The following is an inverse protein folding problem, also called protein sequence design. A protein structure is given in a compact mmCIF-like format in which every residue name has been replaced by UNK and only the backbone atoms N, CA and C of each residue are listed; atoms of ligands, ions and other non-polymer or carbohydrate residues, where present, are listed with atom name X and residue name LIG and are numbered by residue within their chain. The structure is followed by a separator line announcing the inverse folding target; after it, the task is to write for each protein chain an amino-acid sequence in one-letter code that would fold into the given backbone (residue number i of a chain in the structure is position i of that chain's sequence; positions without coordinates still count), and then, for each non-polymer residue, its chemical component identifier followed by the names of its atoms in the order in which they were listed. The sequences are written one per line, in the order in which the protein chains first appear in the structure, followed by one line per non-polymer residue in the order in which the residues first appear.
data_IF_143735344065
#
_entry.id   IF_143735344065
#
_cell.length_a   1.000
_cell.length_b   1.000
_cell.length_c   1.000
_cell.angle_alpha   90.00
_cell.angle_beta   90.00
_cell.angle_gamma   90.00
#
_symmetry.space_group_name_H-M   'P 1'
#
loop_
_entity.id
_entity.type
_entity.pdbx_description
1 polymer ?
#
# COMPACT_ATOMS: atom_id res chain seq x y z
N UNK A 1 -34.00 -1.66 15.06
CA UNK A 1 -34.68 -3.79 15.32
C UNK A 1 -34.69 -3.88 17.06
N UNK A 2 -35.37 -4.94 16.90
CA UNK A 2 -35.56 -5.16 18.65
C UNK A 2 -35.15 -6.97 18.93
N UNK A 3 -34.34 -7.47 19.26
CA UNK A 3 -34.01 -8.65 19.62
C UNK A 3 -35.10 -9.08 21.15
N UNK A 4 -35.92 -10.34 20.79
CA UNK A 4 -36.76 -10.67 21.86
C UNK A 4 -36.23 -11.61 23.36
N UNK A 5 -36.23 -11.26 24.48
CA UNK A 5 -35.63 -12.42 25.26
C UNK A 5 -35.38 -14.12 24.65
N UNK A 6 -36.42 -14.51 23.70
CA UNK A 6 -36.41 -15.92 22.90
C UNK A 6 -35.38 -15.65 21.59
N UNK A 7 -34.29 -14.76 21.37
CA UNK A 7 -33.55 -14.37 20.56
C UNK A 7 -34.10 -14.14 18.81
N UNK A 8 -35.35 -14.16 18.92
CA UNK A 8 -35.95 -13.46 17.98
C UNK A 8 -35.66 -12.05 17.20
N UNK A 9 -35.09 -11.99 16.50
CA UNK A 9 -35.37 -10.29 15.57
C UNK A 9 -36.55 -10.13 15.51
N UNK A 10 -36.87 -8.79 15.45
CA UNK A 10 -37.84 -8.14 15.00
C UNK A 10 -37.63 -6.75 14.22
N UNK A 11 -38.20 -6.99 13.40
CA UNK A 11 -38.28 -4.84 12.68
C UNK A 11 -38.88 -4.21 13.55
N UNK A 12 -39.24 -3.23 13.93
CA UNK A 12 -39.84 -2.62 14.43
C UNK A 12 -40.19 -1.10 13.86
N UNK A 13 -39.16 -0.27 13.15
CA UNK A 13 -39.06 1.08 12.27
C UNK A 13 -39.72 0.72 11.20
N UNK A 14 -41.29 0.67 10.85
CA UNK A 14 -41.97 0.85 9.49
C UNK A 14 -42.16 2.05 9.25
N UNK A 15 -41.67 3.05 10.32
CA UNK A 15 -41.82 4.87 9.45
C UNK A 15 -41.59 4.94 8.18
N UNK A 16 -40.51 4.81 7.62
CA UNK A 16 -40.62 4.94 6.30
C UNK A 16 -41.18 4.23 5.03
N UNK A 17 -41.86 2.93 5.24
CA UNK A 17 -42.77 2.02 4.76
C UNK A 17 -44.03 2.76 4.11
N UNK A 18 -44.74 3.74 4.84
CA UNK A 18 -45.89 4.10 4.78
C UNK A 18 -45.78 5.33 3.36
N UNK A 19 -44.88 5.08 2.83
CA UNK A 19 -44.71 6.28 1.74
C UNK A 19 -44.73 5.64 0.58
N UNK A 20 -45.17 4.17 0.45
CA UNK A 20 -44.97 3.36 -1.00
C UNK A 20 -46.31 3.03 -1.26
N UNK A 21 -47.50 3.96 -1.01
CA UNK A 21 -48.80 3.75 -1.82
C UNK A 21 -49.14 4.31 -2.71
N UNK A 22 -48.76 3.50 -4.06
CA UNK A 22 -49.06 3.98 -5.41
C UNK A 22 -50.49 4.69 -5.78
N UNK A 23 -51.42 5.24 -5.00
CA UNK A 23 -52.35 6.34 -5.02
C UNK A 23 -52.17 7.68 -4.96
N UNK A 24 -51.03 8.09 -4.67
CA UNK A 24 -50.52 9.35 -4.51
C UNK A 24 -49.41 9.77 -5.33
N UNK A 25 -49.79 10.07 -6.80
CA UNK A 25 -49.24 11.05 -7.67
C UNK A 25 -48.25 11.84 -7.15
N UNK A 26 -48.35 12.73 -6.05
CA UNK A 26 -47.04 13.70 -5.62
C UNK A 26 -46.69 13.58 -4.40
N UNK A 27 -46.66 12.34 -3.97
CA UNK A 27 -45.36 11.88 -2.75
C UNK A 27 -44.16 11.82 -3.01
N UNK A 28 -43.63 12.94 -3.05
CA UNK A 28 -42.17 13.49 -3.50
C UNK A 28 -41.63 12.50 -2.16
N UNK A 29 -40.73 11.54 -2.38
CA UNK A 29 -39.97 10.87 -1.34
C UNK A 29 -38.90 11.94 -0.61
N UNK A 30 -38.34 12.68 -1.35
CA UNK A 30 -37.66 13.94 -1.31
C UNK A 30 -38.10 14.97 -0.10
N UNK A 31 -39.32 15.06 -0.15
CA UNK A 31 -39.92 15.88 0.90
C UNK A 31 -39.44 15.35 2.82
N UNK A 32 -40.20 14.17 2.12
CA UNK A 32 -39.95 13.34 3.73
C UNK A 32 -38.67 12.74 3.94
N UNK A 33 -37.37 12.92 3.22
CA UNK A 33 -36.65 12.61 3.17
C UNK A 33 -35.51 14.43 3.92
N UNK A 34 -35.93 15.14 3.12
CA UNK A 34 -35.55 16.75 3.49
C UNK A 34 -36.00 16.87 4.36
N UNK A 35 -37.30 16.54 5.21
CA UNK A 35 -37.61 16.60 6.99
C UNK A 35 -37.24 16.23 7.84
N UNK A 36 -36.51 15.21 7.39
CA UNK A 36 -35.54 14.04 8.46
C UNK A 36 -34.19 14.72 8.08
N UNK A 37 -33.95 15.49 7.08
CA UNK A 37 -32.60 16.16 7.25
C UNK A 37 -32.47 16.91 7.69
N UNK A 38 -33.30 17.71 8.06
CA UNK A 38 -33.91 19.27 8.30
C UNK A 38 -33.73 19.07 10.07
N UNK A 39 -34.54 17.97 10.44
CA UNK A 39 -34.86 17.60 11.36
C UNK A 39 -33.72 16.79 12.66
N UNK A 40 -32.55 17.15 13.46
CA UNK A 40 -32.15 16.71 14.27
C UNK A 40 -31.15 15.76 15.10
N UNK A 41 -29.68 15.94 15.31
CA UNK A 41 -28.77 14.88 15.96
C UNK A 41 -27.99 14.50 14.70
N UNK A 42 -26.44 15.35 14.47
CA UNK A 42 -25.66 14.92 13.75
C UNK A 42 -25.71 12.75 13.51
N UNK A 43 -25.18 12.46 14.83
CA UNK A 43 -24.93 11.06 15.01
C UNK A 43 -25.81 10.06 14.33
N UNK A 44 -27.39 10.56 14.69
CA UNK A 44 -28.39 9.65 14.12
C UNK A 44 -28.58 9.78 12.47
N UNK A 45 -27.95 11.16 11.81
CA UNK A 45 -27.97 11.12 10.54
C UNK A 45 -26.82 10.60 9.98
N UNK A 46 -25.96 10.68 10.37
CA UNK A 46 -24.56 9.80 9.90
C UNK A 46 -24.61 8.27 9.93
N UNK A 47 -25.66 7.91 11.01
CA UNK A 47 -26.40 6.71 10.88
C UNK A 47 -26.93 5.81 9.83
N UNK A 48 -28.05 7.19 9.74
CA UNK A 48 -28.85 6.65 8.49
C UNK A 48 -28.31 6.42 7.41
N UNK A 49 -27.14 7.61 6.36
CA UNK A 49 -26.82 7.53 5.84
C UNK A 49 -25.31 6.34 5.05
N UNK A 50 -25.35 5.72 5.98
CA UNK A 50 -24.28 4.33 6.22
C UNK A 50 -24.95 3.58 5.47
N UNK A 51 -26.35 3.28 5.88
CA UNK A 51 -27.65 2.09 5.09
C UNK A 51 -27.92 2.56 4.05
N UNK A 52 -28.34 3.76 3.50
CA UNK A 52 -28.73 4.60 2.05
C UNK A 52 -28.17 4.08 0.68
N UNK A 53 -28.95 3.36 -0.13
CA UNK A 53 -28.28 2.65 -0.98
C UNK A 53 -27.93 4.24 -2.28
N UNK A 54 -27.07 3.57 -3.17
CA UNK A 54 -26.45 4.09 -4.76
C UNK A 54 -27.34 5.15 -5.42
N UNK A 55 -28.59 4.90 -5.20
CA UNK A 55 -29.78 5.44 -5.63
C UNK A 55 -30.72 6.58 -5.20
N UNK A 56 -30.66 6.45 -3.84
CA UNK A 56 -30.82 6.86 -2.56
C UNK A 56 -30.19 8.52 -2.84
N UNK A 57 -29.16 7.96 -2.79
CA UNK A 57 -27.87 9.11 -2.27
C UNK A 57 -27.69 9.51 -3.49
N UNK A 58 -28.05 9.35 -4.55
CA UNK A 58 -28.59 10.23 -6.01
C UNK A 58 -29.73 11.36 -5.92
N UNK A 59 -30.32 10.57 -5.10
CA UNK A 59 -31.77 11.03 -5.23
C UNK A 59 -32.68 10.40 -6.49
N UNK A 60 -32.63 9.35 -6.90
CA UNK A 60 -33.07 8.79 -7.94
C UNK A 60 -34.33 8.03 -7.86
N UNK A 61 -35.28 7.89 -8.53
CA UNK A 61 -36.65 6.94 -8.24
C UNK A 61 -36.15 5.59 -7.54
N UNK A 62 -36.70 5.35 -6.23
CA UNK A 62 -35.95 4.42 -5.73
C UNK A 62 -37.20 3.27 -5.58
N UNK A 63 -36.66 1.88 -5.38
CA UNK A 63 -37.60 0.73 -5.21
C UNK A 63 -37.48 0.03 -4.38
N UNK A 64 -37.83 -1.63 -4.27
CA UNK A 64 -37.87 -2.12 -2.55
C UNK A 64 -36.15 -2.60 -2.91
N UNK A 65 -35.61 -2.62 -3.93
CA UNK A 65 -34.09 -3.16 -3.66
C UNK A 65 -32.99 -2.18 -3.10
N UNK A 66 -33.52 -1.19 -2.67
CA UNK A 66 -32.95 -0.20 -1.66
C UNK A 66 -33.28 -0.59 -0.65
N UNK A 67 -33.96 -1.49 -0.07
CA UNK A 67 -33.78 -2.25 1.27
C UNK A 67 -32.79 -3.76 1.16
N UNK A 68 -32.92 -4.20 0.18
CA UNK A 68 -32.38 -5.00 -0.22
C UNK A 68 -30.63 -4.33 -0.09
N UNK A 69 -30.18 -3.32 -0.33
CA UNK A 69 -29.10 -2.87 -0.14
C UNK A 69 -28.70 -2.71 0.90
N UNK A 70 -29.70 -2.06 1.84
CA UNK A 70 -29.32 -1.86 3.18
C UNK A 70 -29.34 -3.49 4.06
N UNK A 71 -30.10 -4.22 3.80
CA UNK A 71 -30.08 -5.57 4.23
C UNK A 71 -28.80 -5.76 4.13
N UNK A 72 -27.75 -5.86 2.99
CA UNK A 72 -26.66 -6.16 2.92
C UNK A 72 -25.65 -5.24 3.62
N UNK A 73 -25.88 -4.21 4.02
CA UNK A 73 -24.86 -3.29 5.35
C UNK A 73 -24.90 -3.94 6.32
N UNK A 74 -26.28 -4.25 6.86
CA UNK A 74 -26.31 -4.91 8.00
C UNK A 74 -25.90 -6.02 8.58
N UNK A 75 -26.47 -7.02 7.12
CA UNK A 75 -25.19 -8.26 7.20
C UNK A 75 -24.03 -8.16 7.27
N UNK A 76 -23.47 -7.64 6.34
CA UNK A 76 -21.83 -7.29 6.75
C UNK A 76 -21.43 -6.81 7.98
N UNK A 77 -22.55 -5.88 8.36
CA UNK A 77 -22.07 -5.18 9.83
C UNK A 77 -21.61 -5.91 10.97
N UNK A 78 -22.74 -7.16 11.42
CA UNK A 78 -23.34 -7.92 11.97
C UNK A 78 -22.08 -9.13 11.91
N UNK A 79 -21.44 -9.43 10.43
CA UNK A 79 -20.29 -10.18 10.51
C UNK A 79 -18.87 -9.77 10.18
N UNK A 80 -18.59 -8.36 9.85
CA UNK A 80 -17.52 -7.66 9.76
C UNK A 80 -17.03 -6.48 11.27
N UNK A 81 -18.21 -6.63 11.98
CA UNK A 81 -18.20 -5.81 13.19
C UNK A 81 -17.87 -4.30 13.28
N UNK A 82 -18.14 -3.99 11.77
CA UNK A 82 -18.30 -2.26 11.21
C UNK A 82 -18.94 -2.27 10.50
N UNK A 83 -19.41 -0.77 10.24
CA UNK A 83 -20.77 -0.31 8.65
C UNK A 83 -19.69 -0.76 7.43
N UNK A 84 -20.19 -1.09 6.47
CA UNK A 84 -19.68 -0.68 5.25
C UNK A 84 -18.69 0.53 4.60
N UNK A 85 -19.57 1.18 4.98
CA UNK A 85 -19.29 2.85 4.58
C UNK A 85 -19.47 3.87 5.97
N UNK A 86 -18.43 4.16 6.25
CA UNK A 86 -18.28 5.21 7.48
C UNK A 86 -17.63 6.61 7.06
N UNK A 87 -18.09 7.61 7.78
CA UNK A 87 -17.15 8.89 7.16
C UNK A 87 -16.78 9.69 8.22
N UNK A 88 -16.33 10.75 8.57
CA UNK A 88 -16.50 11.85 9.16
C UNK A 88 -17.79 12.62 9.40
N UNK A 89 -18.33 12.62 8.10
CA UNK A 89 -19.27 13.67 7.45
C UNK A 89 -20.00 12.97 6.69
N UNK A 90 -21.57 13.36 6.67
CA UNK A 90 -22.98 12.53 5.90
C UNK A 90 -22.21 12.77 4.21
N UNK A 91 -21.59 13.88 3.98
CA UNK A 91 -21.45 13.74 2.43
C UNK A 91 -20.03 13.02 2.17
N UNK A 92 -19.09 12.90 3.13
CA UNK A 92 -18.20 11.45 2.72
C UNK A 92 -18.30 9.84 2.74
N UNK A 93 -19.43 9.62 3.58
CA UNK A 93 -20.39 8.68 3.25
C UNK A 93 -21.52 8.40 2.44
N UNK A 94 -22.04 9.69 1.72
CA UNK A 94 -22.26 9.15 0.69
C UNK A 94 -21.43 9.12 -0.16
N UNK A 95 -20.77 9.67 -0.61
CA UNK A 95 -19.56 9.63 -1.68
C UNK A 95 -18.77 8.57 -1.21
N UNK A 96 -19.07 7.60 -0.40
CA UNK A 96 -18.24 5.91 -0.02
C UNK A 96 -19.36 5.50 -0.69
N UNK A 97 -20.51 5.78 -0.06
CA UNK A 97 -22.00 4.55 -0.82
C UNK A 97 -21.92 4.59 -2.32
N UNK A 98 -21.44 5.51 -3.25
CA UNK A 98 -21.43 5.91 -4.27
C UNK A 98 -20.46 5.45 -5.16
N UNK A 99 -19.31 5.53 -4.34
CA UNK A 99 -17.87 5.32 -5.64
C UNK A 99 -17.02 3.64 -4.35
N UNK A 100 -16.97 3.82 -3.11
CA UNK A 100 -16.15 3.12 -2.55
C UNK A 100 -16.82 1.59 -2.71
N UNK A 101 -15.88 0.53 -2.52
CA UNK A 101 -16.50 -1.09 -2.72
C UNK A 101 -16.21 -1.02 -1.27
N UNK A 102 -17.11 -2.47 -0.79
CA UNK A 102 -16.84 -2.50 0.77
C UNK A 102 -15.19 -3.75 0.56
N UNK A 103 -15.28 -3.67 2.08
CA UNK A 103 -13.96 -4.04 2.63
C UNK A 103 -13.99 -5.78 2.72
N UNK A 104 -13.88 -6.78 2.03
CA UNK A 104 -14.35 -7.98 2.24
C UNK A 104 -13.51 -8.38 3.07
N UNK A 105 -11.84 -8.16 3.30
CA UNK A 105 -11.06 -8.54 3.80
C UNK A 105 -11.51 -8.59 5.45
N UNK A 106 -12.30 -7.71 6.12
CA UNK A 106 -12.88 -7.85 7.55
C UNK A 106 -13.88 -8.77 7.73
N UNK A 107 -14.50 -9.38 6.30
CA UNK A 107 -15.46 -10.35 6.68
C UNK A 107 -14.14 -11.95 7.50
N UNK A 108 -15.01 -12.41 8.35
CA UNK A 108 -14.15 -13.66 8.91
C UNK A 108 -13.89 -14.82 7.75
N UNK A 109 -13.11 -15.75 7.50
CA UNK A 109 -12.95 -16.65 6.82
C UNK A 109 -14.08 -17.85 7.14
N UNK A 110 -14.49 -17.98 8.33
CA UNK A 110 -15.66 -18.79 9.33
C UNK A 110 -16.61 -18.68 7.79
N UNK A 111 -17.30 -17.29 7.43
CA UNK A 111 -18.31 -17.10 6.93
C UNK A 111 -18.82 -17.78 5.92
N UNK A 112 -19.52 -18.94 5.60
CA UNK A 112 -19.77 -19.51 4.29
C UNK A 112 -19.40 -18.38 3.08
N UNK A 113 -18.46 -19.14 2.04
CA UNK A 113 -18.18 -18.48 0.61
C UNK A 113 -19.63 -17.97 -0.37
N UNK A 114 -21.10 -18.84 0.07
CA UNK A 114 -22.21 -18.69 -0.40
C UNK A 114 -22.79 -17.67 0.15
N UNK A 115 -22.64 -17.06 1.59
CA UNK A 115 -22.89 -15.77 2.34
C UNK A 115 -22.37 -14.71 2.16
N UNK A 116 -21.44 -14.96 1.80
CA UNK A 116 -20.12 -13.38 1.17
C UNK A 116 -20.33 -13.02 -0.56
N UNK A 117 -21.26 -14.49 -1.37
CA UNK A 117 -21.44 -14.16 -2.88
C UNK A 117 -22.69 -13.14 -2.55
N UNK A 118 -23.74 -13.77 -1.61
CA UNK A 118 -25.00 -12.77 -1.15
C UNK A 118 -24.76 -11.63 -0.92
N UNK A 119 -23.95 -10.97 0.08
CA UNK A 119 -23.27 -9.69 0.56
C UNK A 119 -22.66 -9.11 -0.97
N UNK A 120 -21.88 -9.43 -1.64
CA UNK A 120 -21.44 -8.92 -2.83
C UNK A 120 -22.55 -8.62 -3.92
N UNK A 121 -23.81 -9.81 -4.03
CA UNK A 121 -24.69 -9.14 -4.71
C UNK A 121 -26.05 -8.36 -3.94
N UNK A 122 -26.30 -7.85 -2.90
CA UNK A 122 -27.05 -7.04 -2.09
C UNK A 122 -25.90 -5.46 -2.29
N UNK A 123 -24.97 -5.75 -1.97
CA UNK A 123 -24.26 -4.45 -2.09
C UNK A 123 -23.55 -3.86 -3.55
N UNK A 124 -24.26 -4.50 -4.60
CA UNK A 124 -24.18 -4.39 -6.07
C UNK A 124 -24.79 -2.46 -6.07
N UNK A 125 -23.77 -1.90 -6.76
CA UNK A 125 -24.27 -0.42 -7.27
C UNK A 125 -25.36 -0.50 -7.90
N UNK A 126 -24.82 -1.92 -9.12
CA UNK A 126 -26.17 -1.12 -9.91
C UNK A 126 -27.05 -2.11 -9.78
N UNK A 127 -28.38 -1.46 -10.03
CA UNK A 127 -29.79 -2.23 -9.73
C UNK A 127 -30.25 -3.42 -10.65
N UNK A 128 -29.82 -3.59 -11.51
CA UNK A 128 -29.87 -4.57 -12.53
C UNK A 128 -29.13 -5.70 -12.05
N UNK A 129 -27.62 -5.46 -11.34
CA UNK A 129 -27.08 -7.00 -11.20
C UNK A 129 -27.39 -7.17 -9.91
N UNK A 130 -27.70 -6.32 -8.83
CA UNK A 130 -28.19 -6.83 -7.22
C UNK A 130 -29.09 -7.54 -7.75
N UNK A 131 -29.28 -7.99 -6.02
CA UNK A 131 -30.38 -8.63 -5.82
C UNK A 131 -31.56 -8.36 -6.39
N UNK A 132 -32.53 -9.01 -6.69
CA UNK A 132 -33.51 -8.49 -7.11
C UNK A 132 -34.99 -8.33 -6.21
N UNK A 133 -35.12 -9.81 -5.30
CA UNK A 133 -36.06 -9.65 -4.66
C UNK A 133 -35.66 -10.28 -3.22
N UNK A 134 -36.41 -9.81 -2.04
CA UNK A 134 -35.57 -10.58 -1.03
C UNK A 134 -36.49 -11.78 -0.39
N UNK A 135 -37.14 -12.68 -1.22
CA UNK A 135 -37.31 -13.72 -1.48
C UNK A 135 -35.87 -14.36 -2.05
N UNK A 136 -35.79 -14.49 -3.01
CA UNK A 136 -34.21 -14.48 -3.34
C UNK A 136 -32.87 -14.67 -2.12
N UNK A 137 -33.05 -13.65 -1.48
CA UNK A 137 -32.30 -13.78 -0.56
C UNK A 137 -32.32 -14.17 0.80
N UNK A 138 -33.52 -14.58 0.72
CA UNK A 138 -34.40 -15.68 1.47
C UNK A 138 -33.71 -17.14 1.59
N UNK A 139 -34.16 -17.52 0.42
CA UNK A 139 -33.78 -18.67 0.05
C UNK A 139 -31.97 -18.97 0.32
N UNK A 140 -31.08 -18.23 -0.42
CA UNK A 140 -29.79 -18.45 -0.54
C UNK A 140 -29.66 -17.75 1.41
N UNK A 141 -30.05 -17.43 2.09
CA UNK A 141 -29.34 -17.25 3.17
C UNK A 141 -29.54 -19.37 4.18
N UNK A 142 -30.93 -19.50 3.70
CA UNK A 142 -31.44 -20.98 3.98
C UNK A 142 -30.50 -21.76 3.65
N UNK A 143 -30.44 -21.89 2.13
CA UNK A 143 -29.15 -22.75 1.20
C UNK A 143 -27.70 -22.92 2.26
N UNK A 144 -27.52 -21.65 2.52
CA UNK A 144 -25.75 -21.40 3.09
C UNK A 144 -25.74 -21.65 4.42
N UNK A 145 -27.08 -21.87 5.19
CA UNK A 145 -27.05 -22.26 6.48
C UNK A 145 -27.44 -23.70 6.60
N UNK A 146 -27.60 -24.23 5.71
CA UNK A 146 -27.68 -25.96 5.54
C UNK A 146 -26.37 -26.50 5.05
N UNK A 147 -25.66 -25.34 4.44
CA UNK A 147 -23.90 -26.16 4.01
C UNK A 147 -23.60 -26.42 5.29
N UNK A 148 -22.78 -27.67 5.09
CA UNK A 148 -21.72 -27.84 6.56
C UNK A 148 -20.81 -26.50 6.50
N UNK A 149 -20.64 -26.05 7.61
CA UNK A 149 -19.64 -25.05 7.69
C UNK A 149 -18.86 -25.92 7.34
N UNK A 150 -17.97 -24.93 6.82
CA UNK A 150 -16.34 -25.57 6.30
C UNK A 150 -15.50 -25.47 7.94
N UNK A 151 -15.60 -26.32 9.00
CA UNK A 151 -14.94 -26.92 9.95
C UNK A 151 -13.44 -27.40 9.53
N UNK A 152 -12.92 -26.44 9.13
CA UNK A 152 -11.59 -27.31 8.14
C UNK A 152 -10.69 -25.83 7.89
N UNK A 153 -10.71 -24.45 7.62
CA UNK A 153 -9.96 -23.81 8.05
C UNK A 153 -9.69 -23.25 9.19
N UNK A 154 -8.67 -23.98 9.42
CA UNK A 154 -7.62 -23.60 10.31
C UNK A 154 -7.45 -22.23 10.87
N UNK A 155 -7.75 -21.66 12.01
CA UNK A 155 -7.31 -20.28 12.32
C UNK A 155 -6.36 -20.10 12.00
N UNK A 156 -6.30 -19.72 10.56
CA UNK A 156 -4.86 -19.08 10.86
C UNK A 156 -5.15 -17.58 11.07
N UNK A 157 -4.95 -17.32 12.14
CA UNK A 157 -4.94 -16.09 12.70
C UNK A 157 -4.16 -15.05 11.70
N UNK A 158 -4.26 -13.98 11.25
CA UNK A 158 -3.29 -13.40 10.30
C UNK A 158 -2.07 -12.87 11.72
N UNK A 159 -0.86 -13.86 11.07
CA UNK A 159 0.11 -13.53 12.26
C UNK A 159 0.17 -12.27 11.26
N UNK A 160 0.51 -10.89 12.42
CA UNK A 160 0.70 -9.67 12.13
C UNK A 160 2.05 -9.89 11.50
N UNK A 161 2.10 -10.29 9.92
CA UNK A 161 3.63 -10.61 9.42
C UNK A 161 5.02 -9.43 9.67
N UNK A 162 5.32 -10.23 11.09
CA UNK A 162 6.23 -8.87 11.61
C UNK A 162 7.21 -7.99 10.52
N UNK A 163 6.19 -7.25 10.36
CA UNK A 163 6.94 -5.77 9.25
C UNK A 163 8.22 -5.37 9.96
N UNK A 164 8.71 -5.58 11.27
CA UNK A 164 9.76 -5.51 11.87
C UNK A 164 10.65 -6.50 11.27
N UNK A 165 10.49 -7.66 11.33
CA UNK A 165 11.19 -8.78 10.50
C UNK A 165 11.74 -8.81 9.11
N UNK A 166 10.73 -8.18 8.17
CA UNK A 166 11.00 -7.79 6.75
C UNK A 166 11.95 -6.52 6.75
N UNK A 167 11.75 -5.78 7.43
CA UNK A 167 12.65 -4.69 7.53
C UNK A 167 14.04 -4.29 8.63
N UNK A 168 13.68 -6.19 9.09
CA UNK A 168 15.10 -6.22 9.95
C UNK A 168 16.20 -7.04 8.55
N UNK A 169 15.49 -7.95 7.92
CA UNK A 169 16.00 -8.43 6.87
C UNK A 169 16.59 -7.14 5.69
N UNK A 170 15.76 -6.75 5.80
CA UNK A 170 16.28 -5.68 4.54
C UNK A 170 17.10 -4.73 5.07
N UNK A 171 17.38 -4.06 6.33
CA UNK A 171 18.43 -3.64 6.64
C UNK A 171 19.66 -4.77 6.49
N UNK A 172 19.77 -5.76 7.11
CA UNK A 172 20.96 -6.67 7.12
C UNK A 172 21.31 -7.13 5.54
N UNK A 173 20.36 -6.82 4.57
CA UNK A 173 20.63 -7.18 2.88
C UNK A 173 21.31 -5.93 3.22
N UNK A 174 21.16 -5.01 2.94
CA UNK A 174 21.72 -3.70 2.34
C UNK A 174 23.17 -3.35 2.97
N UNK A 175 23.16 -3.69 4.07
CA UNK A 175 24.65 -3.76 4.93
C UNK A 175 25.38 -4.63 4.72
N UNK A 176 24.73 -5.87 4.34
CA UNK A 176 25.72 -6.81 3.49
C UNK A 176 26.43 -6.59 2.17
N UNK A 177 25.32 -5.55 1.16
CA UNK A 177 25.69 -5.15 0.28
C UNK A 177 26.99 -4.43 0.03
N UNK A 178 27.07 -3.26 1.38
CA UNK A 178 27.57 -2.29 1.32
C UNK A 178 28.45 -2.66 1.83
N UNK A 179 28.75 -3.59 2.67
CA UNK A 179 30.22 -4.22 3.01
C UNK A 179 31.12 -4.87 2.32
N UNK A 180 30.15 -5.63 1.27
CA UNK A 180 30.90 -6.10 -0.13
C UNK A 180 31.36 -5.10 -1.67
N UNK A 181 30.51 -4.06 -1.59
CA UNK A 181 30.64 -3.26 -2.37
C UNK A 181 31.70 -2.06 -1.89
N UNK A 182 32.05 -1.63 -0.66
CA UNK A 182 33.18 -0.92 0.06
C UNK A 182 34.67 -1.38 -0.39
N UNK A 183 35.16 -2.74 0.30
CA UNK A 183 36.36 -3.66 0.03
C UNK A 183 36.40 -3.24 -1.86
N UNK A 184 35.92 -4.13 -2.44
CA UNK A 184 35.64 -4.29 -3.50
C UNK A 184 36.00 -2.86 -4.29
N UNK A 185 35.36 -1.99 -3.87
CA UNK A 185 35.65 -0.64 -5.06
C UNK A 185 37.21 0.25 -4.44
N UNK A 186 37.50 -0.06 -3.42
CA UNK A 186 38.49 0.33 -2.34
C UNK A 186 40.39 -0.21 -3.48
N UNK A 187 39.60 -2.10 -3.71
CA UNK A 187 40.54 -2.57 -4.10
C UNK A 187 40.80 -2.58 -5.84
N UNK A 188 39.63 -2.05 -6.42
CA UNK A 188 39.38 -1.55 -7.74
C UNK A 188 40.02 -0.40 -7.61
N UNK A 189 40.39 0.77 -6.87
CA UNK A 189 40.70 2.21 -7.05
C UNK A 189 42.57 2.07 -6.76
N UNK A 190 43.24 0.45 -6.34
CA UNK A 190 44.80 0.38 -6.63
C UNK A 190 45.17 0.47 -8.22
N UNK A 191 44.91 1.67 -8.79
CA UNK A 191 45.92 1.91 -9.85
C UNK A 191 47.14 1.51 -9.20
N UNK A 192 47.89 0.68 -10.62
CA UNK A 192 49.19 0.64 -10.52
C UNK A 192 50.18 1.34 -10.20
N UNK A 193 50.71 2.14 -9.25
CA UNK A 193 51.74 2.98 -9.59
C UNK A 193 52.98 2.44 -10.89
N UNK A 194 52.46 3.68 -11.58
CA UNK A 194 53.24 3.70 -12.89
C UNK A 194 54.82 3.75 -12.42
N UNK A 195 55.64 2.83 -12.60
CA UNK A 195 56.92 2.80 -12.30
C UNK A 195 57.63 3.28 -13.29
N UNK A 196 57.89 4.35 -13.26
CA UNK A 196 58.56 5.16 -14.21
C UNK A 196 60.45 5.03 -14.08
N UNK A 197 60.88 4.19 -15.28
CA UNK A 197 62.19 3.58 -15.00
C UNK A 197 62.55 4.59 -16.07
N UNK A 198 63.49 5.46 -15.76
CA UNK A 198 64.77 5.83 -16.29
C UNK A 198 66.16 5.15 -16.80
N UNK A 199 66.18 4.92 -18.06
CA UNK A 199 67.28 4.45 -17.96
C UNK A 199 68.27 5.68 -19.01
N UNK A 200 69.03 6.10 -18.47
CA UNK A 200 70.33 7.21 -19.17
C UNK A 200 71.21 6.30 -19.54
N UNK A 201 71.57 6.02 -20.91
CA UNK A 201 73.39 5.63 -21.40
C UNK A 201 74.61 6.32 -21.61
N UNK A 202 75.17 6.11 -20.42
CA UNK A 202 76.48 7.25 -20.44
C UNK A 202 77.71 6.75 -21.22
N UNK A 203 78.43 7.35 -22.18
CA UNK A 203 79.51 6.98 -23.01
C UNK A 203 80.34 6.17 -22.41
N UNK A 204 81.29 5.46 -22.67
CA UNK A 204 82.47 4.36 -22.18
C UNK A 204 82.92 5.42 -22.11
N UNK A 205 82.99 5.45 -20.41
CA UNK A 205 83.90 6.34 -19.51
C UNK A 205 85.24 5.42 -18.97
N UNK A 206 86.43 5.70 -19.04
CA UNK A 206 87.23 4.90 -18.15
C UNK A 206 87.39 5.06 -16.39
N UNK A 207 86.65 5.96 -15.84
CA UNK A 207 86.92 5.92 -14.78
C UNK A 207 84.99 5.58 -14.35
N UNK A 208 84.79 5.26 -12.90
CA UNK A 208 83.96 4.63 -12.72
C UNK A 208 83.14 5.77 -12.21
N UNK A 209 81.53 6.13 -12.83
CA UNK A 209 80.70 7.27 -12.56
C UNK A 209 80.25 7.18 -11.47
N UNK A 210 80.36 7.87 -10.41
CA UNK A 210 79.70 7.86 -9.12
C UNK A 210 78.55 8.37 -8.92
N UNK A 211 77.33 8.10 -8.80
CA UNK A 211 75.92 9.12 -8.65
C UNK A 211 75.40 8.91 -7.24
N UNK A 212 75.20 9.82 -6.41
CA UNK A 212 74.23 9.85 -5.43
C UNK A 212 73.00 10.22 -5.65
N UNK A 213 71.78 9.79 -5.29
CA UNK A 213 70.43 10.71 -5.04
C UNK A 213 70.08 11.24 -3.75
N UNK A 214 69.33 12.21 -4.00
CA UNK A 214 69.00 13.02 -2.32
C UNK A 214 68.35 12.15 -1.74
N UNK A 215 67.92 12.35 -0.55
CA UNK A 215 67.01 11.20 0.17
C UNK A 215 65.63 11.48 -0.26
N UNK A 216 65.19 12.49 -0.74
CA UNK A 216 63.88 12.63 -1.21
C UNK A 216 63.53 12.52 -2.32
N UNK A 217 64.68 12.11 -3.53
CA UNK A 217 64.14 11.27 -5.11
C UNK A 217 65.18 13.07 -6.12
N UNK A 218 64.91 14.15 -5.54
CA UNK A 218 64.87 15.27 -5.94
C UNK A 218 65.90 15.29 -7.00
N UNK A 219 67.28 14.95 -6.42
CA UNK A 219 68.32 15.70 -6.96
C UNK A 219 69.10 14.47 -7.55
N UNK A 220 69.97 14.08 -8.42
CA UNK A 220 71.18 13.17 -8.70
C UNK A 220 72.76 13.85 -9.12
N UNK A 221 73.38 13.68 -8.10
CA UNK A 221 74.80 14.49 -8.34
C UNK A 221 75.70 13.44 -8.78
N UNK A 222 76.39 13.92 -9.98
CA UNK A 222 77.56 13.07 -10.37
C UNK A 222 79.07 13.20 -9.84
N UNK A 223 80.01 12.81 -9.12
CA UNK A 223 81.05 13.08 -9.15
C UNK A 223 82.01 12.31 -10.63
N UNK A 224 82.20 13.47 -11.40
CA UNK A 224 83.55 13.03 -11.85
C UNK A 224 84.78 13.93 -11.63
N UNK A 225 85.62 13.22 -11.47
CA UNK A 225 86.93 13.03 -10.98
C UNK A 225 87.95 13.05 -12.49
N UNK A 226 87.73 14.02 -12.94
CA UNK A 226 88.98 14.80 -13.72
C UNK A 226 89.53 15.82 -13.81
N UNK A 227 91.25 16.13 -13.97
CA UNK A 227 92.11 17.03 -13.50
C UNK A 227 91.91 17.56 -15.21
N UNK A 228 91.18 18.75 -14.99
CA UNK A 228 91.61 20.35 -16.31
C UNK A 228 90.68 20.06 -17.28
N UNK A 229 89.38 20.53 -17.46
CA UNK A 229 88.49 21.23 -17.77
C UNK A 229 87.36 21.20 -17.93
N UNK A 230 86.58 22.32 -17.36
CA UNK A 230 85.39 22.21 -17.11
C UNK A 230 84.35 22.46 -18.08
N UNK A 231 83.26 21.56 -18.23
CA UNK A 231 81.86 21.59 -19.47
C UNK A 231 80.76 21.25 -18.20
N UNK A 232 79.76 21.78 -17.74
CA UNK A 232 78.71 21.51 -16.73
C UNK A 232 77.96 20.80 -18.15
N UNK A 233 77.52 19.25 -17.42
CA UNK A 233 76.43 19.10 -18.58
C UNK A 233 74.59 19.92 -17.84
N UNK A 234 74.06 20.65 -18.61
CA UNK A 234 73.11 20.80 -18.28
C UNK A 234 71.92 19.73 -19.07
N UNK A 235 71.27 19.77 -17.53
CA UNK A 235 69.92 18.56 -18.56
C UNK A 235 68.90 19.59 -18.33
N UNK A 236 68.00 19.50 -19.37
CA UNK A 236 66.89 20.20 -19.78
C UNK A 236 66.10 18.82 -19.52
N UNK A 237 64.65 19.27 -18.60
CA UNK A 237 63.65 18.40 -18.68
C UNK A 237 62.42 18.81 -19.14
N UNK A 238 62.11 18.45 -20.18
CA UNK A 238 60.58 18.76 -21.08
C UNK A 238 59.57 17.84 -20.06
N UNK A 239 58.63 17.97 -19.17
CA UNK A 239 57.43 17.46 -19.01
C UNK A 239 56.60 17.76 -19.41
N UNK A 240 55.34 17.46 -19.94
CA UNK A 240 54.06 17.31 -20.42
C UNK A 240 53.02 16.72 -19.52
N UNK A 241 51.70 17.22 -18.90
CA UNK A 241 51.09 16.53 -18.70
C UNK A 241 50.43 15.46 -19.26
#
# INVERSE_FOLDING_TARGET
MKITPDGRVKVLDFGLAKAFQPDSENANLSNSLTLSMAATTAGVILGTAAYMSPELAKGRTVDRRTDIFAFGCVLYEMLAGRAVFDGEDVVDILSRVLQRDPDWTRVPAVVPPSIQKLMRLCLEKDLKRRRQAAGDVRVDIEQALAEPLAVGAVYDRPTKRNTRLVWIAAVAAVALIVALAIPTAIHLRETPSAEMRLQINTPSTPAPLQFALSPDGRFLINQSVEESTASPITLILNWKP
#
